data_IF_670011402751
#
_entry.id   IF_670011402751
#
_cell.length_a   1.000
_cell.length_b   1.000
_cell.length_c   1.000
_cell.angle_alpha   90.00
_cell.angle_beta   90.00
_cell.angle_gamma   90.00
#
_symmetry.space_group_name_H-M   'P 1'
#
loop_
_entity.id
_entity.type
_entity.pdbx_description
1 polymer ?
#
# COMPACT_ATOMS: atom_id res chain seq x y z
N UNK A 1 -7.65 53.42 -5.98
CA UNK A 1 -6.31 53.02 -4.98
C UNK A 1 -7.66 51.62 -4.13
N UNK A 2 -6.98 50.57 -5.11
CA UNK A 2 -7.84 49.06 -4.25
C UNK A 2 -6.89 48.74 -2.46
N UNK A 3 -7.61 48.35 -1.41
CA UNK A 3 -6.61 46.88 -0.93
C UNK A 3 -7.49 47.43 0.82
N UNK A 4 -7.20 46.08 1.20
CA UNK A 4 -7.94 45.39 2.58
C UNK A 4 -9.07 45.52 3.24
N UNK A 5 -9.86 44.33 3.34
CA UNK A 5 -9.01 43.41 5.00
C UNK A 5 -9.71 42.50 4.46
N UNK A 6 -9.75 41.34 4.23
CA UNK A 6 -9.46 40.09 4.42
C UNK A 6 -10.03 39.12 5.72
N UNK A 7 -11.17 38.74 5.38
CA UNK A 7 -11.15 37.22 6.60
C UNK A 7 -11.16 35.95 5.28
N UNK A 8 -9.82 35.20 5.21
CA UNK A 8 -9.39 34.22 4.72
C UNK A 8 -9.77 32.84 5.55
N UNK A 9 -11.09 32.24 4.97
CA UNK A 9 -11.51 30.67 5.45
C UNK A 9 -10.58 30.67 5.58
N UNK A 10 -10.15 29.85 6.61
CA UNK A 10 -9.29 28.47 7.12
C UNK A 10 -9.70 26.87 7.32
N UNK A 11 -9.31 26.72 6.28
CA UNK A 11 -9.32 25.25 6.11
C UNK A 11 -8.29 24.74 4.75
N UNK A 12 -7.09 24.21 5.10
CA UNK A 12 -6.08 23.53 4.44
C UNK A 12 -5.05 22.91 5.60
N UNK A 13 -5.13 22.73 6.83
CA UNK A 13 -4.02 22.15 7.18
C UNK A 13 -3.71 20.26 7.25
N UNK A 14 -2.49 20.38 6.81
CA UNK A 14 -1.92 18.57 6.91
C UNK A 14 -2.52 18.23 5.33
N UNK A 15 -1.57 18.96 3.83
CA UNK A 15 -1.94 18.30 2.55
C UNK A 15 -0.16 18.51 2.30
N UNK A 16 0.41 18.38 2.87
CA UNK A 16 2.11 18.63 2.37
C UNK A 16 2.69 17.19 3.15
N UNK A 17 3.01 16.75 3.07
CA UNK A 17 4.14 15.55 3.14
C UNK A 17 4.08 14.03 2.54
N UNK A 18 4.74 13.80 1.33
CA UNK A 18 4.72 12.29 0.47
C UNK A 18 4.22 12.86 -0.91
N UNK A 19 4.16 13.41 -1.34
CA UNK A 19 4.47 13.72 -2.81
C UNK A 19 5.55 13.53 -2.90
N UNK A 20 6.09 12.20 -2.85
CA UNK A 20 7.33 11.68 -3.78
C UNK A 20 6.74 11.03 -4.77
N UNK A 21 6.57 11.75 -5.89
CA UNK A 21 6.85 10.71 -7.17
C UNK A 21 7.51 9.31 -7.22
N UNK A 22 7.23 8.19 -7.55
CA UNK A 22 7.45 7.56 -9.07
C UNK A 22 6.42 6.89 -8.39
N UNK A 23 5.72 6.00 -10.14
CA UNK A 23 4.89 5.19 -10.31
C UNK A 23 5.48 3.80 -9.60
N UNK A 24 5.15 3.23 -8.58
CA UNK A 24 5.69 2.33 -7.87
C UNK A 24 5.51 1.42 -6.45
N UNK A 25 4.08 1.17 -6.76
CA UNK A 25 4.08 -0.22 -5.95
C UNK A 25 4.59 -0.55 -7.55
N UNK A 26 6.17 -1.32 -7.25
CA UNK A 26 6.99 -2.03 -8.16
C UNK A 26 6.26 -1.81 -9.45
N UNK A 27 6.98 -1.35 -10.72
CA UNK A 27 6.95 -2.01 -11.80
C UNK A 27 7.86 -3.11 -11.71
N UNK A 28 7.41 -4.13 -10.94
CA UNK A 28 7.51 -5.31 -11.17
C UNK A 28 8.27 -5.57 -12.41
N UNK A 29 9.15 -5.81 -12.27
CA UNK A 29 10.57 -6.56 -12.40
C UNK A 29 9.50 -8.10 -13.09
N UNK A 30 9.97 -8.52 -14.34
CA UNK A 30 9.29 -9.44 -14.43
C UNK A 30 9.83 -10.41 -13.84
N UNK A 31 8.55 -11.40 -13.06
CA UNK A 31 9.11 -12.42 -11.95
C UNK A 31 9.17 -12.44 -10.91
N UNK A 32 8.94 -11.02 -10.55
CA UNK A 32 8.58 -10.73 -8.41
C UNK A 32 10.21 -10.40 -7.98
N UNK A 33 10.44 -10.72 -6.62
CA UNK A 33 11.91 -10.20 -5.88
C UNK A 33 11.29 -10.42 -4.33
N UNK A 34 12.77 -10.13 -3.60
CA UNK A 34 12.42 -10.32 -1.71
C UNK A 34 12.06 -8.80 -1.73
N UNK A 35 11.50 -8.38 -0.86
CA UNK A 35 10.48 -7.17 -0.33
C UNK A 35 10.73 -6.85 1.21
N UNK A 36 10.86 -5.97 1.96
CA UNK A 36 11.26 -5.84 3.21
C UNK A 36 10.51 -4.28 3.71
N UNK A 37 10.25 -4.20 4.86
CA UNK A 37 9.85 -2.69 5.78
C UNK A 37 10.20 -3.01 7.35
N UNK A 38 10.46 -1.56 7.78
CA UNK A 38 10.41 -1.51 9.06
C UNK A 38 9.90 -0.78 9.57
N UNK A 39 8.89 0.01 10.64
CA UNK A 39 8.18 0.48 11.05
C UNK A 39 9.20 1.48 11.58
N UNK A 40 9.15 2.96 11.73
CA UNK A 40 10.17 4.20 12.33
C UNK A 40 10.21 4.01 13.53
N UNK A 41 8.88 3.03 14.64
CA UNK A 41 9.49 2.76 16.30
C UNK A 41 9.68 1.61 16.12
N UNK A 42 10.25 1.17 15.58
CA UNK A 42 10.89 -0.06 15.88
C UNK A 42 9.83 -1.72 15.76
N UNK A 43 8.83 -1.40 15.71
CA UNK A 43 7.79 -2.36 16.62
C UNK A 43 7.34 -3.29 15.55
N UNK A 44 7.78 -3.00 14.45
CA UNK A 44 7.26 -3.80 13.38
C UNK A 44 8.10 -4.03 12.09
N UNK A 45 8.38 -5.22 11.77
CA UNK A 45 9.37 -5.28 10.35
C UNK A 45 8.69 -6.51 9.90
N UNK A 46 9.08 -6.64 8.32
CA UNK A 46 8.59 -7.75 7.71
C UNK A 46 9.51 -7.72 6.73
N UNK A 47 9.79 -9.25 6.05
CA UNK A 47 10.53 -9.56 5.05
C UNK A 47 10.21 -10.47 4.22
N UNK A 48 10.10 -10.69 3.18
CA UNK A 48 9.47 -12.01 2.36
C UNK A 48 9.56 -11.53 0.87
N UNK A 49 8.88 -12.71 -0.04
CA UNK A 49 8.93 -12.37 -1.18
C UNK A 49 7.48 -12.22 -1.49
N UNK A 50 7.27 -11.36 -3.25
CA UNK A 50 6.12 -10.76 -3.60
C UNK A 50 6.72 -11.46 -5.22
N UNK A 51 5.35 -11.85 -5.99
CA UNK A 51 5.75 -12.44 -7.33
C UNK A 51 4.22 -12.17 -8.10
N UNK A 52 4.32 -11.95 -9.26
CA UNK A 52 3.66 -11.96 -10.00
C UNK A 52 3.93 -12.11 -11.31
N UNK A 53 2.85 -13.10 -12.13
CA UNK A 53 2.80 -13.85 -13.56
C UNK A 53 1.80 -13.39 -14.36
N UNK A 54 1.77 -14.13 -15.69
CA UNK A 54 0.79 -13.91 -16.15
C UNK A 54 -0.14 -12.58 -16.57
N UNK A 55 0.30 -11.77 -17.77
CA UNK A 55 -0.45 -10.69 -17.53
C UNK A 55 -2.04 -10.64 -19.15
N UNK A 56 -2.76 -10.71 -18.76
CA UNK A 56 -4.42 -10.61 -18.97
C UNK A 56 -4.50 -9.22 -19.50
N UNK A 57 -4.73 -8.42 -20.65
CA UNK A 57 -5.63 -6.66 -20.91
C UNK A 57 -6.98 -6.73 -20.26
N UNK A 58 -7.39 -5.68 -19.39
CA UNK A 58 -8.74 -5.50 -19.12
C UNK A 58 -9.05 -3.69 -19.36
N UNK A 59 -9.44 -3.47 -20.55
CA UNK A 59 -9.97 -2.42 -20.65
C UNK A 59 -8.78 -1.57 -20.63
N UNK A 60 -7.87 -1.68 -21.75
CA UNK A 60 -6.17 -0.84 -21.62
C UNK A 60 -5.51 -1.40 -20.41
N UNK A 61 -6.05 -1.59 -19.65
CA UNK A 61 -4.96 -2.00 -18.83
C UNK A 61 -4.20 -3.38 -18.12
N UNK A 62 -3.03 -3.80 -17.78
CA UNK A 62 -3.02 -5.31 -17.35
C UNK A 62 -3.03 -5.54 -16.28
N UNK A 63 -3.64 -6.53 -16.23
CA UNK A 63 -3.73 -7.18 -14.83
C UNK A 63 -3.27 -8.82 -14.76
N UNK A 64 -2.89 -8.98 -13.39
CA UNK A 64 -1.99 -9.65 -13.12
C UNK A 64 -2.47 -11.14 -12.21
N UNK A 65 -1.47 -12.24 -12.04
CA UNK A 65 -2.08 -12.98 -11.02
C UNK A 65 -0.61 -13.15 -9.82
N UNK A 66 -0.75 -12.49 -8.89
CA UNK A 66 0.06 -12.54 -7.62
C UNK A 66 0.14 -13.54 -6.93
N UNK A 67 1.64 -13.46 -6.04
CA UNK A 67 1.38 -14.64 -4.68
C UNK A 67 2.57 -13.85 -4.16
N UNK A 68 2.32 -13.99 -2.63
CA UNK A 68 3.26 -13.66 -1.91
C UNK A 68 3.75 -14.58 -0.31
N UNK A 69 4.98 -14.26 0.31
CA UNK A 69 5.13 -15.00 1.18
C UNK A 69 5.32 -14.01 2.33
N UNK A 70 5.55 -13.33 3.37
CA UNK A 70 6.06 -12.83 3.96
C UNK A 70 5.91 -13.00 5.38
N UNK A 71 7.70 -12.87 5.97
CA UNK A 71 7.56 -12.83 7.74
C UNK A 71 7.12 -11.79 8.35
N UNK A 72 6.37 -11.92 9.09
CA UNK A 72 5.92 -10.53 10.07
C UNK A 72 6.46 -10.82 11.37
N UNK A 73 7.58 -9.70 11.72
CA UNK A 73 7.86 -9.98 13.19
C UNK A 73 6.95 -8.36 13.57
N UNK A 74 6.25 -8.51 14.82
CA UNK A 74 5.63 -7.76 15.56
C UNK A 74 5.99 -7.33 17.03
N UNK A 75 7.34 -6.88 17.46
CA UNK A 75 8.17 -6.56 18.60
C UNK A 75 7.55 -6.14 19.39
N UNK A 76 6.09 -5.36 19.33
CA UNK A 76 5.43 -4.20 20.22
C UNK A 76 4.27 -4.86 20.31
N UNK A 77 4.00 -6.19 20.22
CA UNK A 77 1.72 -6.35 20.32
C UNK A 77 2.01 -6.24 21.77
N UNK A 78 2.87 -6.51 22.86
CA UNK A 78 2.70 -6.37 24.30
C UNK A 78 2.00 -4.71 24.43
N UNK A 79 2.52 -4.07 24.02
CA UNK A 79 2.19 -2.40 24.21
C UNK A 79 1.11 -1.53 23.82
N UNK A 80 -0.20 -2.67 23.01
CA UNK A 80 -1.49 -2.23 22.42
C UNK A 80 -1.73 -2.11 21.32
N UNK A 81 -0.60 -2.03 20.29
CA UNK A 81 -0.74 -1.86 18.80
C UNK A 81 -0.04 -3.39 17.89
N UNK A 82 -1.05 -4.33 17.71
CA UNK A 82 -0.71 -4.96 17.07
C UNK A 82 0.21 -4.90 15.59
N UNK A 83 0.82 -5.24 14.86
CA UNK A 83 1.50 -5.06 13.82
C UNK A 83 0.64 -5.74 12.55
N UNK A 84 0.76 -5.21 11.48
CA UNK A 84 0.03 -6.31 10.47
C UNK A 84 0.66 -5.51 8.70
N UNK A 85 -0.35 -6.67 7.88
CA UNK A 85 -0.05 -6.14 6.04
C UNK A 85 -1.37 -6.08 5.53
N UNK A 86 -0.97 -4.71 5.19
CA UNK A 86 -2.08 -4.49 4.59
C UNK A 86 -1.47 -4.19 3.03
N UNK A 87 -2.44 -4.04 2.19
CA UNK A 87 -2.82 -3.56 0.77
C UNK A 87 -3.83 -2.51 -0.31
N UNK A 88 -3.32 -2.19 -1.07
CA UNK A 88 -4.00 -1.57 -2.09
C UNK A 88 -3.92 -1.75 -3.60
N UNK A 89 -4.86 -2.32 -4.22
CA UNK A 89 -4.74 -2.74 -5.45
C UNK A 89 -6.15 -1.96 -6.26
N UNK A 90 -5.92 -1.87 -7.53
CA UNK A 90 -7.25 -2.20 -8.53
C UNK A 90 -7.67 -3.84 -8.68
N UNK A 91 -8.99 -4.22 -8.37
CA UNK A 91 -9.35 -5.42 -9.19
C UNK A 91 -10.14 -5.56 -10.26
N UNK A 92 -10.17 -6.20 -11.27
CA UNK A 92 -11.24 -6.57 -12.43
C UNK A 92 -12.04 -7.05 -11.50
N UNK A 93 -13.60 -6.48 -11.75
CA UNK A 93 -14.72 -7.05 -11.41
C UNK A 93 -15.32 -8.08 -12.29
N UNK A 94 -14.94 -8.15 -13.32
CA UNK A 94 -15.63 -8.72 -14.66
C UNK A 94 -15.97 -7.46 -15.71
N UNK A 95 -16.37 -6.11 -15.04
CA UNK A 95 -17.27 -5.44 -16.26
C UNK A 95 -15.75 -3.82 -16.02
N UNK A 96 -15.90 -4.03 -14.99
CA UNK A 96 -14.92 -2.39 -14.47
C UNK A 96 -13.29 -3.09 -13.43
N UNK A 97 -12.82 -1.85 -13.60
CA UNK A 97 -11.56 -1.98 -12.63
C UNK A 97 -12.26 -1.61 -11.19
N UNK A 98 -12.15 -1.62 -10.03
CA UNK A 98 -12.26 -1.29 -8.66
C UNK A 98 -11.33 -1.08 -7.86
N UNK A 99 -11.09 -0.05 -7.32
CA UNK A 99 -10.11 0.77 -6.70
C UNK A 99 -10.91 1.53 -5.32
N UNK A 100 -10.94 1.10 -4.11
CA UNK A 100 -11.93 2.02 -3.31
C UNK A 100 -10.56 3.04 -2.75
N UNK A 101 -8.98 3.01 -2.85
CA UNK A 101 -8.50 4.03 -2.33
C UNK A 101 -8.08 3.05 -0.57
N UNK A 102 -8.56 2.09 -0.38
CA UNK A 102 -8.40 1.95 1.01
C UNK A 102 -7.40 1.10 1.61
N UNK A 103 -6.95 0.59 2.65
CA UNK A 103 -6.16 -0.19 2.96
C UNK A 103 -6.81 -1.78 3.45
N UNK A 104 -6.52 -2.85 2.85
CA UNK A 104 -6.79 -4.14 2.94
C UNK A 104 -6.16 -4.38 3.60
N UNK A 105 -6.49 -5.22 4.80
CA UNK A 105 -5.59 -6.26 5.74
C UNK A 105 -5.82 -7.37 4.73
N UNK A 106 -3.95 -7.59 4.73
CA UNK A 106 -4.00 -8.90 4.26
C UNK A 106 -3.19 -10.13 5.14
N UNK A 107 -3.49 -11.26 4.57
CA UNK A 107 -2.37 -12.74 5.74
C UNK A 107 -0.88 -12.60 4.82
N UNK A 108 -0.33 -13.02 5.83
CA UNK A 108 1.02 -13.07 5.93
C UNK A 108 1.78 -13.54 4.43
N UNK A 109 0.87 -14.45 3.80
CA UNK A 109 0.98 -15.24 2.98
C UNK A 109 -0.14 -15.88 2.01
N UNK A 110 -0.55 -15.48 0.71
CA UNK A 110 -1.23 -15.53 -0.27
C UNK A 110 -0.85 -15.33 -1.45
N UNK A 111 -2.29 -15.43 -2.23
CA UNK A 111 -2.14 -15.19 -3.92
C UNK A 111 -3.40 -13.96 -4.08
N UNK A 112 -3.51 -13.64 -5.26
CA UNK A 112 -5.09 -13.22 -5.81
C UNK A 112 -4.84 -13.34 -7.33
N UNK A 113 -5.75 -12.33 -8.32
CA UNK A 113 -5.77 -12.91 -9.42
C UNK A 113 -6.83 -11.63 -10.07
N UNK A 114 -6.22 -11.21 -11.58
CA UNK A 114 -7.03 -10.21 -11.79
C UNK A 114 -7.32 -8.98 -11.01
N UNK A 115 -5.63 -8.82 -10.47
CA UNK A 115 -5.47 -7.00 -9.23
C UNK A 115 -4.44 -6.86 -10.78
N UNK A 116 -4.62 -5.49 -10.19
CA UNK A 116 -3.27 -4.06 -10.89
C UNK A 116 -3.04 -3.36 -10.13
N UNK A 117 -1.90 -2.64 -9.98
CA UNK A 117 -1.48 -1.46 -9.44
C UNK A 117 -0.80 -1.49 -7.69
N UNK A 118 -0.71 -2.97 -7.65
CA UNK A 118 -0.80 -3.57 -5.93
C UNK A 118 0.26 -3.10 -5.26
N UNK A 119 0.26 -2.13 -4.11
CA UNK A 119 0.53 -1.65 -3.38
C UNK A 119 0.76 -2.56 -1.62
N UNK A 120 2.14 -3.01 -1.16
CA UNK A 120 1.78 -3.98 -0.06
C UNK A 120 2.55 -2.71 1.27
N UNK A 121 1.77 -2.68 2.16
CA UNK A 121 2.21 -2.07 3.50
C UNK A 121 2.09 -2.79 4.86
N UNK A 122 3.17 -2.58 5.77
CA UNK A 122 3.30 -2.77 6.89
C UNK A 122 2.63 -1.82 7.95
N UNK A 123 2.04 -1.89 8.60
CA UNK A 123 0.99 -0.97 9.58
C UNK A 123 1.08 -1.59 11.32
N UNK A 124 0.75 -0.80 12.02
CA UNK A 124 0.04 -0.91 13.26
C UNK A 124 -1.11 -1.11 12.85
N UNK A 125 -2.01 -1.85 13.63
CA UNK A 125 -3.06 -1.97 13.49
C UNK A 125 -4.14 -0.72 13.59
N UNK A 126 -5.20 -0.59 13.34
CA UNK A 126 -5.62 0.75 13.87
C UNK A 126 -5.26 2.46 13.53
N UNK A 127 -3.73 2.19 13.05
CA UNK A 127 -3.21 3.26 13.12
C UNK A 127 -2.85 3.59 11.86
N UNK A 128 -3.19 4.27 10.66
CA UNK A 128 -3.04 4.44 9.09
C UNK A 128 -1.89 5.18 9.35
N UNK A 129 -1.67 6.23 9.96
CA UNK A 129 0.04 7.11 9.51
C UNK A 129 0.91 6.60 10.05
N UNK A 130 0.97 4.88 10.53
CA UNK A 130 2.05 4.16 10.72
C UNK A 130 2.19 3.71 9.70
N UNK A 131 1.61 3.35 8.47
CA UNK A 131 1.85 2.70 7.39
C UNK A 131 3.60 3.12 6.41
N UNK A 132 4.04 2.16 6.40
CA UNK A 132 6.10 2.19 5.98
C UNK A 132 5.28 1.35 4.36
N UNK A 133 5.55 1.36 2.84
CA UNK A 133 5.39 0.98 1.95
C UNK A 133 6.97 -0.49 1.95
N UNK A 134 6.43 -1.33 1.70
CA UNK A 134 7.56 -2.54 1.21
C UNK A 134 8.05 -2.81 -0.08
N UNK A 135 9.21 -2.50 0.00
CA UNK A 135 10.31 -2.41 -0.79
C UNK A 135 11.11 -3.05 -1.09
#
# INVERSE_FOLDING_TARGET
>A
MASRIARTIAVAAAGAGLALSLAGSAQANDGGGSYSARLADGCGSTSGTYHWYDSVVYNGKPSFRTNWDFDLWDLCSTNGYAVSLYRKYSKWNGSAWVNDGSYHKMAASGSETKVADVRIFLCEVGRPSTCVGIS
#
